data_IF_158434016846
#
_entry.id   IF_158434016846
#
_cell.length_a   1.000
_cell.length_b   1.000
_cell.length_c   1.000
_cell.angle_alpha   90.00
_cell.angle_beta   90.00
_cell.angle_gamma   90.00
#
_symmetry.space_group_name_H-M   'P 1'
#
loop_
_entity.id
_entity.type
_entity.pdbx_description
1 polymer ?
#
# COMPACT_ATOMS: atom_id res chain seq x y z
N UNK A 1 -20.07 13.89 8.26
CA UNK A 1 -19.03 12.15 8.67
C UNK A 1 -18.47 11.88 7.35
N UNK A 2 -17.01 12.10 7.08
CA UNK A 2 -16.80 11.31 6.02
C UNK A 2 -16.70 9.71 6.13
N UNK A 3 -17.28 9.41 5.09
CA UNK A 3 -17.45 7.60 4.72
C UNK A 3 -16.06 6.83 4.02
N UNK A 4 -14.92 8.22 3.71
CA UNK A 4 -14.07 7.90 3.35
C UNK A 4 -13.16 7.11 4.15
N UNK A 5 -11.85 6.50 3.42
CA UNK A 5 -10.96 5.61 4.78
C UNK A 5 -9.81 5.73 3.78
N UNK A 6 -8.92 6.45 3.61
CA UNK A 6 -7.23 5.97 3.15
C UNK A 6 -6.82 5.08 3.49
N UNK A 7 -6.75 3.81 2.39
CA UNK A 7 -6.06 2.40 2.63
C UNK A 7 -4.21 2.67 2.47
N UNK A 8 -3.91 3.05 1.16
CA UNK A 8 -2.77 3.48 0.89
C UNK A 8 -2.10 4.94 1.14
N UNK A 9 -1.19 4.72 2.35
CA UNK A 9 -0.89 6.35 2.65
C UNK A 9 0.58 6.40 3.23
N UNK A 10 1.16 7.55 2.95
CA UNK A 10 2.81 7.41 2.87
C UNK A 10 3.06 8.13 4.03
N UNK A 11 3.98 8.18 4.95
CA UNK A 11 4.35 8.96 6.10
C UNK A 11 5.28 9.25 5.63
N UNK A 12 6.28 10.17 6.44
CA UNK A 12 8.03 10.79 6.58
C UNK A 12 8.37 9.64 7.07
N UNK A 13 8.46 8.19 6.96
CA UNK A 13 8.82 7.27 7.22
C UNK A 13 9.08 6.74 5.40
N UNK A 14 8.50 7.00 4.70
CA UNK A 14 8.74 6.65 3.25
C UNK A 14 9.51 7.66 2.51
N UNK A 15 10.92 7.69 3.21
CA UNK A 15 12.12 8.64 2.95
C UNK A 15 12.42 9.54 1.82
N UNK A 16 11.66 9.15 0.75
CA UNK A 16 11.84 9.92 -0.87
C UNK A 16 10.23 10.67 -0.73
N UNK A 17 9.20 9.77 -0.57
CA UNK A 17 8.26 10.74 -0.85
C UNK A 17 7.07 10.91 0.00
N UNK A 18 6.97 10.18 1.00
CA UNK A 18 6.38 10.49 2.36
C UNK A 18 6.28 11.97 3.12
N UNK A 19 5.27 12.81 2.80
CA UNK A 19 4.96 14.09 3.17
C UNK A 19 4.46 14.02 4.80
N UNK A 20 3.56 13.02 5.05
CA UNK A 20 2.70 12.99 5.84
C UNK A 20 3.42 12.82 7.89
N UNK A 21 3.15 13.73 8.58
CA UNK A 21 3.78 13.74 10.07
C UNK A 21 2.54 12.54 10.67
N UNK A 22 2.60 12.17 11.68
CA UNK A 22 1.56 11.27 12.13
C UNK A 22 0.98 11.83 13.25
N UNK A 23 1.44 12.97 14.09
CA UNK A 23 0.42 13.51 14.89
C UNK A 23 -0.19 14.27 13.52
N UNK A 24 0.12 15.59 12.90
CA UNK A 24 -0.52 16.45 12.03
C UNK A 24 -1.58 15.44 11.16
N UNK A 25 -1.08 14.64 10.49
CA UNK A 25 -1.86 13.08 9.65
C UNK A 25 -3.09 13.38 10.97
N UNK A 26 -2.69 12.49 11.76
CA UNK A 26 -3.98 11.83 12.43
C UNK A 26 -4.93 13.24 13.17
N UNK A 27 -4.53 14.07 13.18
CA UNK A 27 -5.38 15.15 13.50
C UNK A 27 -6.46 15.99 12.68
N UNK A 28 -5.16 15.75 11.18
CA UNK A 28 -6.49 15.80 9.87
C UNK A 28 -7.52 14.51 9.88
N UNK A 29 -7.22 13.59 9.74
CA UNK A 29 -8.30 12.75 9.93
C UNK A 29 -9.44 12.91 10.64
N UNK A 30 -9.16 13.49 11.97
CA UNK A 30 -10.18 13.26 13.11
C UNK A 30 -11.08 14.40 12.59
N UNK A 31 -10.49 15.69 11.98
CA UNK A 31 -11.00 16.88 11.38
C UNK A 31 -12.65 16.51 10.72
N UNK A 32 -11.68 15.66 10.01
CA UNK A 32 -12.68 15.39 8.22
C UNK A 32 -13.77 14.45 8.80
N UNK A 33 -13.54 14.06 10.07
CA UNK A 33 -14.30 12.78 10.30
C UNK A 33 -14.09 11.49 9.94
N UNK A 34 -12.89 11.08 9.73
CA UNK A 34 -12.51 9.89 8.95
C UNK A 34 -13.02 8.83 10.01
N UNK A 35 -13.42 7.54 9.44
CA UNK A 35 -13.57 6.52 10.69
C UNK A 35 -12.60 5.50 11.03
N UNK A 36 -11.99 5.68 9.86
CA UNK A 36 -10.79 4.72 10.12
C UNK A 36 -9.57 5.62 8.70
N UNK A 37 -8.18 4.90 9.03
CA UNK A 37 -7.20 5.42 7.94
C UNK A 37 -5.84 4.41 8.61
N UNK A 38 -5.41 3.90 7.32
CA UNK A 38 -4.12 3.31 6.97
C UNK A 38 -2.66 4.08 7.26
N UNK A 39 -1.47 3.57 7.14
CA UNK A 39 -0.47 3.29 6.98
C UNK A 39 0.37 2.64 6.35
N UNK A 40 0.86 2.64 5.27
CA UNK A 40 1.45 1.60 4.03
C UNK A 40 2.72 2.14 3.66
N UNK A 41 3.68 2.52 4.64
CA UNK A 41 4.96 2.99 4.14
C UNK A 41 5.71 1.67 3.32
N UNK A 42 6.52 2.18 2.91
CA UNK A 42 7.88 1.66 1.63
C UNK A 42 8.58 0.99 2.39
N UNK A 43 8.26 -0.67 2.55
CA UNK A 43 8.72 -1.73 3.05
C UNK A 43 9.49 -1.34 4.47
N UNK A 44 8.67 -0.68 5.03
CA UNK A 44 8.85 -1.09 6.27
C UNK A 44 7.74 -0.69 7.49
N UNK A 45 8.13 -0.51 8.69
CA UNK A 45 6.76 -0.40 9.65
C UNK A 45 7.23 0.49 10.65
N UNK A 46 7.94 1.22 10.46
CA UNK A 46 8.43 2.04 11.68
C UNK A 46 7.42 3.70 12.34
N UNK A 47 6.95 3.80 11.22
CA UNK A 47 5.77 4.29 11.46
C UNK A 47 4.65 3.38 12.93
N UNK A 48 4.31 2.42 12.32
CA UNK A 48 3.03 1.62 12.78
C UNK A 48 3.00 1.77 14.88
N UNK A 49 4.03 1.90 15.66
CA UNK A 49 3.78 1.99 16.75
C UNK A 49 3.37 3.12 16.99
N UNK A 50 3.67 4.28 16.48
CA UNK A 50 3.47 5.83 17.28
C UNK A 50 2.51 6.40 16.17
N UNK A 51 2.33 5.66 15.09
CA UNK A 51 0.61 5.87 14.67
C UNK A 51 -0.76 5.43 15.19
N UNK A 52 -0.23 3.86 15.97
CA UNK A 52 -1.34 3.66 16.56
C UNK A 52 -1.32 4.15 17.69
N UNK A 53 -0.45 4.24 18.61
CA UNK A 53 -0.61 5.25 19.81
C UNK A 53 -1.39 6.41 19.32
N UNK A 54 -0.81 7.96 18.50
CA UNK A 54 -1.26 8.40 18.28
C UNK A 54 -2.74 8.70 18.07
N UNK A 55 -3.73 7.66 17.11
CA UNK A 55 -4.73 7.26 16.93
C UNK A 55 -5.70 7.20 17.82
N UNK A 56 -5.41 6.28 18.88
CA UNK A 56 -5.36 6.31 20.58
C UNK A 56 -5.64 7.34 21.83
N UNK A 57 -4.78 8.20 21.47
CA UNK A 57 -4.59 9.33 22.23
C UNK A 57 -5.50 10.23 22.36
N UNK A 58 -5.65 10.92 23.76
CA UNK A 58 -6.35 11.72 24.23
C UNK A 58 -6.11 13.03 24.84
N UNK A 59 -4.48 13.77 23.96
CA UNK A 59 -4.24 14.46 24.61
C UNK A 59 -4.85 15.58 23.93
N UNK A 60 -5.77 16.37 24.87
CA UNK A 60 -6.45 17.81 24.80
C UNK A 60 -5.24 18.92 24.20
N UNK A 61 -4.13 18.68 24.79
CA UNK A 61 -3.21 19.75 24.42
C UNK A 61 -2.68 19.88 23.03
N UNK A 62 -2.44 18.27 22.45
CA UNK A 62 -2.82 18.48 20.88
C UNK A 62 -4.01 18.34 19.98
N UNK A 63 -4.79 17.90 20.43
CA UNK A 63 -5.87 17.69 19.78
C UNK A 63 -7.42 18.64 20.07
N UNK A 64 -7.18 19.34 21.36
CA UNK A 64 -8.01 20.29 21.56
C UNK A 64 -9.68 19.51 21.41
N UNK A 65 -10.75 20.14 20.88
CA UNK A 65 -11.83 19.03 20.88
C UNK A 65 -12.31 17.75 19.78
N UNK A 66 -10.59 18.14 19.05
CA UNK A 66 -10.68 16.51 18.31
C UNK A 66 -10.35 15.22 18.95
N UNK A 67 -9.94 15.61 20.73
CA UNK A 67 -9.09 14.57 21.52
C UNK A 67 -10.07 13.41 21.69
N UNK A 68 -11.02 13.40 21.25
CA UNK A 68 -12.82 12.38 21.51
C UNK A 68 -12.82 12.10 20.55
N UNK A 69 -12.35 12.46 19.29
CA UNK A 69 -12.70 11.78 18.08
C UNK A 69 -11.73 10.38 17.87
N UNK A 70 -12.89 9.48 17.66
CA UNK A 70 -11.94 8.15 17.45
C UNK A 70 -11.51 7.91 15.88
N UNK A 71 -10.37 7.62 15.18
CA UNK A 71 -10.23 7.29 14.44
C UNK A 71 -9.09 5.87 14.59
N UNK A 72 -9.93 4.58 13.85
CA UNK A 72 -8.98 3.08 14.18
C UNK A 72 -8.05 3.21 12.80
N UNK A 73 -6.53 2.99 13.79
CA UNK A 73 -5.73 2.62 12.85
C UNK A 73 -6.01 1.19 12.33
N UNK A 74 -5.46 1.43 10.98
CA UNK A 74 -4.90 0.19 10.17
C UNK A 74 -3.69 0.18 9.77
N UNK A 75 -2.81 -0.83 10.28
CA UNK A 75 -1.66 -0.99 9.90
C UNK A 75 -1.04 -2.03 8.85
N UNK A 76 -0.49 -1.34 8.17
CA UNK A 76 -0.20 -2.01 6.82
C UNK A 76 1.20 -1.64 5.64
N UNK A 77 1.52 -1.98 5.43
CA UNK A 77 2.57 -1.51 4.83
C UNK A 77 2.67 -1.85 3.03
N UNK A 78 3.50 -0.96 2.48
CA UNK A 78 4.15 -1.05 0.91
C UNK A 78 4.80 -1.78 0.77
N UNK A 79 5.08 -3.29 0.47
CA UNK A 79 6.00 -4.17 0.39
C UNK A 79 6.02 -4.38 -1.00
N UNK A 80 7.43 -4.44 -1.05
CA UNK A 80 8.07 -4.59 -2.82
C UNK A 80 8.10 -6.72 -2.89
N UNK A 81 7.57 -6.46 -3.96
CA UNK A 81 7.34 -8.26 -4.70
C UNK A 81 8.74 -8.26 -5.56
N UNK A 82 9.42 -9.32 -5.67
CA UNK A 82 10.73 -9.36 -6.74
C UNK A 82 9.89 -9.93 -7.84
N UNK A 83 9.80 -9.84 -8.96
CA UNK A 83 10.00 -10.22 -10.37
C UNK A 83 10.55 -11.54 -10.34
N UNK A 84 11.38 -11.64 -10.02
CA UNK A 84 12.54 -13.05 -9.84
C UNK A 84 11.95 -14.37 -9.76
N UNK A 85 10.99 -14.67 -8.64
CA UNK A 85 10.41 -15.22 -7.99
C UNK A 85 11.19 -15.68 -6.78
N UNK A 86 12.15 -15.50 -6.12
CA UNK A 86 13.16 -15.24 -5.30
C UNK A 86 13.50 -14.18 -5.07
N UNK A 87 13.03 -13.30 -3.26
CA UNK A 87 13.82 -12.69 -2.64
C UNK A 87 15.31 -12.64 -2.74
N UNK A 88 15.97 -13.49 -2.71
CA UNK A 88 17.34 -13.75 -2.42
C UNK A 88 18.16 -13.55 -3.92
N UNK A 89 17.50 -13.65 -4.66
CA UNK A 89 18.09 -13.33 -6.04
C UNK A 89 18.69 -11.94 -6.37
N UNK A 90 19.71 -11.57 -6.95
CA UNK A 90 20.35 -10.26 -6.87
C UNK A 90 20.77 -10.12 -8.13
N UNK A 91 19.52 -9.89 -9.13
CA UNK A 91 19.38 -9.43 -10.34
C UNK A 91 19.09 -7.50 -10.77
N UNK A 92 19.62 -7.11 -11.33
CA UNK A 92 19.89 -5.87 -11.59
C UNK A 92 18.77 -5.23 -13.16
N UNK A 93 18.59 -6.43 -13.60
CA UNK A 93 17.19 -6.38 -14.39
C UNK A 93 15.70 -6.31 -13.81
N UNK A 94 16.20 -7.09 -12.61
CA UNK A 94 14.73 -7.12 -11.28
C UNK A 94 13.79 -6.16 -11.61
N UNK A 95 12.48 -6.29 -11.60
CA UNK A 95 11.24 -5.40 -11.47
C UNK A 95 10.90 -5.63 -9.96
N UNK A 96 10.41 -4.36 -9.18
CA UNK A 96 9.83 -4.54 -8.08
C UNK A 96 8.71 -4.36 -8.07
N UNK A 97 8.06 -5.12 -7.59
CA UNK A 97 6.29 -4.50 -7.63
C UNK A 97 5.82 -4.41 -6.37
N UNK A 98 4.79 -3.24 -6.13
CA UNK A 98 3.99 -2.77 -5.03
C UNK A 98 3.47 -3.65 -4.80
N UNK A 99 2.71 -3.72 -2.86
CA UNK A 99 1.79 -4.44 -2.92
C UNK A 99 1.09 -4.05 -1.44
N UNK A 100 -0.08 -3.95 -1.19
CA UNK A 100 -0.11 -3.23 0.15
C UNK A 100 -1.01 -4.37 0.79
N UNK A 101 0.01 -4.59 1.54
CA UNK A 101 -0.84 -5.35 2.73
C UNK A 101 -1.09 -5.05 4.32
N UNK A 102 -2.02 -4.80 4.72
CA UNK A 102 -3.15 -4.33 5.55
C UNK A 102 -3.23 -5.83 7.28
N UNK A 103 -3.01 -5.52 8.18
CA UNK A 103 -3.31 -6.61 9.07
C UNK A 103 -4.87 -6.06 9.45
N UNK A 104 -5.60 -7.50 9.33
CA UNK A 104 -7.03 -7.17 9.89
C UNK A 104 -6.71 -7.41 11.25
N UNK A 105 -6.12 -8.48 11.94
CA UNK A 105 -6.04 -8.98 13.54
C UNK A 105 -4.49 -8.86 13.92
N UNK A 106 -5.00 -9.56 14.92
CA UNK A 106 -3.38 -10.04 15.98
C UNK A 106 -2.09 -11.09 14.79
N UNK A 107 -2.82 -12.02 14.37
CA UNK A 107 -2.16 -12.90 13.70
C UNK A 107 -1.81 -12.34 12.37
N UNK A 108 -2.19 -11.50 11.48
CA UNK A 108 -1.44 -10.46 10.76
C UNK A 108 -0.67 -9.65 10.76
N UNK A 109 -1.01 -9.02 12.06
CA UNK A 109 -0.29 -8.26 12.37
C UNK A 109 1.28 -8.49 12.66
N UNK A 110 1.10 -9.63 13.26
CA UNK A 110 2.47 -10.33 13.16
C UNK A 110 2.73 -11.51 12.11
N UNK A 111 2.18 -11.83 11.14
CA UNK A 111 2.56 -11.73 10.07
C UNK A 111 3.15 -11.10 8.46
N UNK A 112 2.70 -9.56 9.17
CA UNK A 112 2.92 -8.77 8.26
C UNK A 112 4.20 -8.16 8.83
N UNK A 113 4.59 -8.24 10.38
CA UNK A 113 6.26 -8.14 11.00
C UNK A 113 6.99 -9.25 10.46
N UNK A 114 7.15 -10.10 10.34
CA UNK A 114 7.54 -11.46 9.68
C UNK A 114 7.95 -11.17 7.99
N UNK A 115 6.84 -11.54 7.43
CA UNK A 115 7.16 -10.66 5.83
C UNK A 115 8.51 -9.37 5.65
N UNK A 116 7.88 -8.39 6.70
CA UNK A 116 9.16 -7.03 6.25
C UNK A 116 10.35 -7.73 7.04
N UNK A 117 10.37 -8.50 8.24
CA UNK A 117 11.96 -8.82 8.49
C UNK A 117 12.51 -9.69 7.41
N UNK A 118 11.26 -10.81 7.51
CA UNK A 118 12.47 -11.66 5.58
C UNK A 118 12.70 -10.98 4.99
N UNK A 119 11.77 -9.93 4.49
CA UNK A 119 12.52 -9.08 3.52
C UNK A 119 13.81 -8.24 3.45
N UNK A 120 14.00 -7.70 4.70
CA UNK A 120 15.11 -7.19 5.36
C UNK A 120 16.32 -7.73 5.55
N UNK A 121 15.97 -8.57 6.21
CA UNK A 121 17.29 -10.04 6.43
C UNK A 121 17.39 -10.84 5.14
N UNK A 122 16.72 -11.32 4.50
CA UNK A 122 17.03 -12.15 3.54
C UNK A 122 16.65 -11.63 2.25
N UNK A 123 15.99 -10.91 1.70
CA UNK A 123 15.82 -10.20 0.49
C UNK A 123 16.03 -8.65 0.13
N UNK A 124 17.03 -8.35 1.13
CA UNK A 124 17.78 -7.09 0.87
C UNK A 124 18.41 -7.07 -0.56
N UNK A 125 17.93 -6.28 -1.84
CA UNK A 125 18.65 -6.17 -2.72
C UNK A 125 18.11 -4.79 -2.94
N UNK A 126 18.91 -3.89 -2.93
CA UNK A 126 18.52 -2.40 -2.98
C UNK A 126 17.37 -1.68 -2.46
N UNK A 127 16.39 -2.57 -2.25
CA UNK A 127 15.36 -2.40 -1.79
C UNK A 127 15.02 -3.82 -0.90
N UNK A 128 13.68 -3.77 0.44
CA UNK A 128 13.53 -5.07 1.03
C UNK A 128 12.74 -5.67 0.13
N UNK A 129 12.83 -6.87 0.13
CA UNK A 129 11.88 -7.52 -1.05
C UNK A 129 11.50 -9.10 -0.68
N UNK A 130 10.02 -9.20 -0.62
CA UNK A 130 9.38 -10.45 -0.04
C UNK A 130 8.90 -11.36 -1.75
N UNK A 131 8.80 -12.52 -1.77
CA UNK A 131 8.24 -13.21 -3.16
C UNK A 131 7.23 -14.35 -2.83
N UNK A 132 6.61 -14.93 -3.45
CA UNK A 132 5.15 -15.56 -3.54
C UNK A 132 5.09 -16.26 -2.26
N UNK A 133 6.40 -17.12 -2.63
CA UNK A 133 6.58 -18.25 -1.58
C UNK A 133 6.09 -17.69 0.03
N UNK A 134 6.76 -16.35 0.26
CA UNK A 134 6.65 -15.54 1.54
C UNK A 134 5.39 -15.57 1.35
N UNK A 135 4.95 -15.04 0.79
CA UNK A 135 2.94 -14.51 0.89
C UNK A 135 2.32 -16.45 0.92
N UNK A 136 2.65 -16.92 0.41
CA UNK A 136 1.97 -17.76 0.87
C UNK A 136 2.23 -18.81 2.00
N UNK A 137 3.24 -18.41 2.80
CA UNK A 137 3.39 -18.45 4.24
C UNK A 137 2.86 -17.63 5.06
N UNK A 138 2.82 -16.59 5.35
CA UNK A 138 2.43 -15.90 5.97
C UNK A 138 1.41 -14.72 5.69
N UNK A 139 0.09 -14.94 4.63
CA UNK A 139 -0.86 -14.34 4.18
C UNK A 139 -1.79 -14.28 5.08
N UNK A 140 -2.03 -15.10 6.02
CA UNK A 140 -3.03 -15.44 7.28
C UNK A 140 -3.46 -14.55 7.92
N UNK A 141 -4.93 -13.52 8.13
CA UNK A 141 -4.80 -12.39 9.02
C UNK A 141 -4.67 -11.00 8.11
N UNK A 142 -4.17 -11.20 7.06
CA UNK A 142 -3.94 -10.12 6.26
C UNK A 142 -4.77 -9.70 5.01
N UNK A 143 -4.92 -8.85 4.99
CA UNK A 143 -6.04 -8.19 3.51
C UNK A 143 -4.49 -7.84 2.46
N UNK A 144 -4.93 -7.66 1.27
CA UNK A 144 -3.92 -7.37 0.07
C UNK A 144 -4.34 -6.54 -0.65
N UNK A 145 -3.75 -5.60 -0.89
CA UNK A 145 -4.36 -4.84 -2.64
C UNK A 145 -3.68 -4.81 -3.58
N UNK A 146 -3.59 -4.84 -4.79
CA UNK A 146 -2.95 -4.47 -6.24
C UNK A 146 -1.86 -3.34 -6.10
N UNK A 147 -2.31 -2.22 -5.21
CA UNK A 147 -1.54 -1.22 -4.69
C UNK A 147 -1.73 -0.45 -5.86
N UNK A 148 -0.67 0.33 -5.97
CA UNK A 148 -0.23 1.37 -7.13
C UNK A 148 0.04 0.97 -8.54
N UNK A 149 0.20 2.15 -9.37
CA UNK A 149 1.13 1.50 -11.04
C UNK A 149 2.17 0.71 -10.89
N UNK A 150 2.50 1.07 -10.02
CA UNK A 150 3.83 -0.13 -9.69
C UNK A 150 3.55 -1.39 -9.51
N UNK A 151 2.41 -1.77 -8.79
CA UNK A 151 2.50 -2.77 -8.50
C UNK A 151 2.28 -3.72 -9.97
N UNK A 152 2.18 -5.60 -9.89
CA UNK A 152 2.05 -6.53 -11.04
C UNK A 152 0.88 -6.37 -11.83
N UNK A 153 -0.09 -6.68 -11.09
CA UNK A 153 -1.26 -6.44 -11.96
C UNK A 153 -1.41 -5.16 -12.74
N UNK A 154 -1.02 -3.86 -12.29
CA UNK A 154 -1.01 -2.45 -13.25
C UNK A 154 -0.02 -2.70 -14.30
N UNK A 155 1.34 -2.90 -13.64
CA UNK A 155 2.55 -2.90 -14.88
C UNK A 155 2.09 -4.00 -15.73
N UNK A 156 1.34 -5.13 -16.11
CA UNK A 156 1.12 -5.74 -16.78
C UNK A 156 0.19 -5.52 -17.49
N UNK A 157 -0.70 -4.36 -16.87
CA UNK A 157 -2.06 -3.89 -17.88
C UNK A 157 -1.25 -2.70 -18.70
N UNK A 158 -0.64 -1.82 -17.92
CA UNK A 158 0.72 -1.18 -18.91
C UNK A 158 1.44 -1.68 -20.00
N UNK A 159 1.73 -2.41 -19.79
CA UNK A 159 2.23 -3.38 -20.99
C UNK A 159 1.73 -4.30 -22.09
N UNK A 160 0.41 -3.93 -21.58
CA UNK A 160 -0.57 -4.73 -22.68
C UNK A 160 -0.79 -6.33 -22.69
N UNK A 161 -0.39 -6.62 -21.40
CA UNK A 161 0.00 -8.37 -21.05
C UNK A 161 -1.07 -8.50 -19.65
N UNK A 162 -2.43 -8.25 -21.02
CA UNK A 162 -3.73 -8.74 -20.46
C UNK A 162 -3.70 -9.98 -19.28
N UNK A 163 -3.59 -10.68 -20.29
CA UNK A 163 -3.64 -12.40 -19.94
C UNK A 163 -2.78 -12.69 -18.55
N UNK A 164 -1.24 -11.93 -18.41
CA UNK A 164 -0.65 -11.87 -17.35
C UNK A 164 -1.58 -11.38 -16.05
N UNK A 165 -2.04 -9.60 -16.16
CA UNK A 165 -2.58 -8.93 -15.26
C UNK A 165 -3.28 -10.26 -14.80
N UNK A 166 -4.21 -10.93 -15.49
CA UNK A 166 -5.42 -11.71 -14.64
C UNK A 166 -5.24 -12.85 -14.26
N UNK A 167 -4.16 -13.88 -14.78
CA UNK A 167 -3.32 -14.55 -13.85
C UNK A 167 -2.64 -14.40 -12.96
N UNK A 168 -2.31 -13.24 -12.67
CA UNK A 168 -1.72 -12.51 -11.59
C UNK A 168 -2.76 -12.23 -10.47
N UNK A 169 -4.04 -11.62 -10.92
CA UNK A 169 -4.95 -11.03 -10.14
C UNK A 169 -5.85 -12.75 -9.13
N UNK A 170 -6.04 -13.35 -10.51
CA UNK A 170 -6.21 -14.82 -9.88
C UNK A 170 -5.38 -15.61 -8.64
N UNK A 171 -4.18 -15.39 -9.04
CA UNK A 171 -3.04 -15.68 -8.04
C UNK A 171 -3.41 -15.26 -6.72
N UNK A 172 -3.56 -13.97 -6.49
CA UNK A 172 -3.69 -13.55 -5.15
C UNK A 172 -5.39 -13.50 -5.06
N UNK A 173 -5.95 -13.45 -5.24
CA UNK A 173 -7.72 -13.85 -5.04
C UNK A 173 -7.90 -15.30 -4.78
N UNK A 174 -7.25 -15.99 -5.47
CA UNK A 174 -6.52 -17.47 -4.82
C UNK A 174 -6.23 -17.80 -3.37
N UNK A 175 -5.25 -17.21 -3.03
CA UNK A 175 -4.25 -16.68 -2.07
C UNK A 175 -5.19 -16.16 -0.83
N UNK A 176 -6.00 -15.50 -0.63
CA UNK A 176 -6.31 -13.99 -0.20
C UNK A 176 -8.08 -14.46 0.17
N UNK A 177 -8.57 -15.12 -1.20
CA UNK A 177 -9.93 -15.09 -0.74
C UNK A 177 -10.78 -13.50 -1.22
N UNK A 178 -11.32 -13.57 -0.22
CA UNK A 178 -12.19 -12.53 0.04
C UNK A 178 -11.01 -10.83 0.78
N UNK A 179 -10.37 -11.47 1.03
CA UNK A 179 -9.30 -10.25 1.83
C UNK A 179 -8.09 -9.85 0.24
N UNK A 180 -8.56 -10.11 -0.99
CA UNK A 180 -8.10 -9.37 -1.61
C UNK A 180 -8.64 -8.29 -2.54
N UNK A 181 -8.10 -7.10 -3.13
CA UNK A 181 -9.18 -5.91 -3.45
C UNK A 181 -7.94 -5.75 -4.42
N UNK A 182 -8.51 -5.35 -6.03
CA UNK A 182 -7.82 -4.51 -7.03
C UNK A 182 -8.15 -3.05 -6.12
N UNK A 183 -6.59 -2.37 -6.53
CA UNK A 183 -6.90 -0.90 -6.04
C UNK A 183 -6.68 0.07 -7.57
N UNK A 184 -7.73 0.97 -7.39
CA UNK A 184 -7.66 1.96 -8.62
C UNK A 184 -7.39 3.39 -7.83
N UNK A 185 -6.41 4.04 -8.58
CA UNK A 185 -6.34 5.16 -8.51
C UNK A 185 -6.79 6.11 -9.30
N UNK A 186 -7.80 7.16 -9.07
CA UNK A 186 -7.81 8.29 -9.39
C UNK A 186 -7.10 9.47 -9.33
N UNK A 187 -5.95 9.31 -10.53
CA UNK A 187 -5.05 10.64 -10.53
C UNK A 187 -6.09 11.52 -11.71
N UNK A 188 -6.34 12.62 -11.17
CA UNK A 188 -7.08 13.71 -12.14
C UNK A 188 -4.91 13.88 -12.49
N UNK A 189 -5.04 14.09 -13.89
CA UNK A 189 -3.59 14.43 -14.19
C UNK A 189 -4.04 16.46 -13.77
N UNK A 190 -3.87 16.59 -12.88
CA UNK A 190 -3.39 18.56 -12.89
C UNK A 190 -2.30 18.93 -13.79
N UNK A 191 -2.65 19.15 -15.04
CA UNK A 191 -1.29 20.01 -15.39
C UNK A 191 -1.24 21.46 -14.82
N UNK A 192 0.23 21.29 -14.31
CA UNK A 192 0.95 22.17 -13.59
C UNK A 192 2.23 22.18 -14.78
N UNK A 193 2.01 22.63 -15.96
CA UNK A 193 3.47 22.59 -16.79
C UNK A 193 3.55 22.98 -17.55
N UNK A 194 4.10 23.26 -18.61
CA UNK A 194 3.56 23.41 -20.25
C UNK A 194 4.25 22.61 -20.96
N UNK A 195 4.94 21.25 -20.08
CA UNK A 195 5.84 20.61 -20.91
C UNK A 195 4.97 18.94 -20.83
N UNK A 196 3.88 19.06 -20.36
CA UNK A 196 3.64 17.51 -20.13
C UNK A 196 2.59 17.02 -21.14
N UNK A 197 3.27 16.32 -22.44
CA UNK A 197 1.90 15.65 -23.37
C UNK A 197 1.07 15.12 -23.03
N UNK A 198 0.25 15.50 -23.89
CA UNK A 198 -1.42 15.21 -23.82
C UNK A 198 -1.92 13.66 -23.42
N UNK A 199 -0.68 12.74 -24.20
CA UNK A 199 -0.59 11.64 -24.40
C UNK A 199 -0.35 10.99 -22.84
N UNK A 200 0.25 11.62 -21.70
CA UNK A 200 0.52 11.11 -20.41
C UNK A 200 -0.42 11.45 -19.97
N UNK A 201 -1.34 12.19 -20.07
CA UNK A 201 -2.57 12.30 -19.43
C UNK A 201 -3.79 11.11 -20.00
N UNK A 202 -4.20 11.04 -20.87
CA UNK A 202 -4.55 9.75 -21.23
C UNK A 202 -4.23 8.72 -20.95
N UNK A 203 -3.00 8.27 -20.49
CA UNK A 203 -2.49 7.18 -20.02
C UNK A 203 -2.61 6.97 -18.56
N UNK A 204 -2.90 7.75 -17.82
CA UNK A 204 -3.22 7.42 -16.47
C UNK A 204 -5.18 7.10 -16.47
N UNK A 205 -5.92 7.39 -17.21
CA UNK A 205 -7.53 7.36 -17.51
C UNK A 205 -7.42 5.94 -18.50
N UNK A 206 -6.56 5.70 -18.80
CA UNK A 206 -6.95 4.62 -19.86
C UNK A 206 -6.20 3.09 -19.36
N UNK A 207 -5.29 3.36 -18.04
CA UNK A 207 -4.99 2.35 -17.19
C UNK A 207 -6.12 2.05 -16.35
N UNK A 208 -6.65 3.23 -15.68
CA UNK A 208 -8.02 2.90 -14.97
C UNK A 208 -8.74 2.32 -16.01
N UNK A 209 -9.37 2.65 -17.03
CA UNK A 209 -10.01 1.90 -17.56
C UNK A 209 -9.81 0.36 -17.98
N UNK A 210 -8.37 0.04 -18.04
CA UNK A 210 -7.97 -1.27 -18.47
C UNK A 210 -8.46 -1.91 -16.91
N UNK A 211 -7.95 -1.26 -16.00
CA UNK A 211 -8.72 -2.03 -14.47
C UNK A 211 -9.70 -2.35 -14.10
N UNK A 212 -10.65 -1.18 -14.80
CA UNK A 212 -11.88 -2.27 -14.59
C UNK A 212 -12.84 -2.88 -15.16
N UNK A 213 -11.52 -3.09 -16.32
CA UNK A 213 -12.30 -4.07 -17.10
C UNK A 213 -11.85 -5.95 -16.40
N UNK A 214 -10.72 -5.47 -15.31
CA UNK A 214 -9.95 -6.75 -14.60
C UNK A 214 -10.98 -7.44 -13.52
N UNK A 215 -12.05 -6.23 -13.20
CA UNK A 215 -13.07 -6.03 -11.84
C UNK A 215 -14.36 -6.60 -12.35
#
# INVERSE_FOLDING_TARGET
MSDFVHLHLHTTYSLLDGQCQIVPLVKKARALGMPALAVTDHGNLFALKSFYDECRSKKAKTYGDLADVHVKPILGCEAYVTSTGDCRTRDKSECRHHLCLHAMNLTGYHNLVRLISEAHVNGFYMRPRIDHALLERYHEGLHCSSACIAGEVARAIDQGRMDEAERVAKWYKGLFGENYSLEVMLHKATKSGPDIPLSAQNEFVDLYQRQLKIV
#
